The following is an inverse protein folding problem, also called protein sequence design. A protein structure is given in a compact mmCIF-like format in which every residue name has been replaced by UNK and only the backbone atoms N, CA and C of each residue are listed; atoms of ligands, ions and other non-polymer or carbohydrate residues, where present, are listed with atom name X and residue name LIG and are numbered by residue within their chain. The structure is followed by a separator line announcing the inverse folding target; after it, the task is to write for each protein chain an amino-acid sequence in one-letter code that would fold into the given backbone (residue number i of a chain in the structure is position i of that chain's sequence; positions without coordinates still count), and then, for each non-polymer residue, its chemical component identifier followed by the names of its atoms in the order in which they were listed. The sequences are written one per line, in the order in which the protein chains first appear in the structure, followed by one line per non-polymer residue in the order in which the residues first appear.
data_IF_636671468428
#
_entry.id   IF_636671468428
#
_cell.length_a   1.000
_cell.length_b   1.000
_cell.length_c   1.000
_cell.angle_alpha   90.00
_cell.angle_beta   90.00
_cell.angle_gamma   90.00
#
_symmetry.space_group_name_H-M   'P 1'
#
loop_
_entity.id
_entity.type
_entity.pdbx_description
1 polymer ?
#
# COMPACT_ATOMS: atom_id res chain seq x y z
N UNK A 1 -7.39 -35.48 -13.43
CA UNK A 1 -8.99 -35.21 -13.35
C UNK A 1 -8.94 -34.26 -14.43
N UNK A 2 -10.71 -34.32 -14.87
CA UNK A 2 -10.95 -33.45 -16.04
C UNK A 2 -11.94 -32.47 -15.78
N UNK A 3 -11.44 -31.10 -16.56
CA UNK A 3 -12.84 -30.16 -16.00
C UNK A 3 -13.36 -29.91 -17.67
N UNK A 4 -14.51 -29.77 -17.67
CA UNK A 4 -15.94 -29.63 -18.64
C UNK A 4 -15.85 -28.12 -18.78
N UNK A 5 -15.33 -27.21 -19.54
CA UNK A 5 -16.03 -25.99 -19.84
C UNK A 5 -17.00 -25.64 -21.39
N UNK A 6 -18.20 -24.97 -20.95
CA UNK A 6 -19.07 -24.95 -21.96
C UNK A 6 -18.05 -23.66 -22.87
N UNK A 7 -17.98 -23.39 -24.46
CA UNK A 7 -17.40 -22.25 -24.75
C UNK A 7 -18.16 -22.14 -25.90
N UNK A 8 -18.20 -21.17 -26.41
CA UNK A 8 -18.95 -20.82 -27.47
C UNK A 8 -17.53 -20.35 -28.40
N UNK A 9 -18.11 -21.23 -29.79
CA UNK A 9 -16.68 -21.87 -31.17
C UNK A 9 -16.99 -20.89 -32.10
N UNK A 10 -18.04 -19.60 -31.96
CA UNK A 10 -18.38 -18.95 -33.39
C UNK A 10 -19.63 -19.07 -33.48
N UNK A 11 -20.30 -20.71 -33.63
CA UNK A 11 -21.57 -20.62 -33.68
C UNK A 11 -22.52 -21.56 -32.56
N UNK A 12 -21.90 -22.12 -32.11
CA UNK A 12 -22.47 -23.03 -31.28
C UNK A 12 -21.50 -23.22 -29.95
N UNK A 13 -22.75 -23.23 -28.52
CA UNK A 13 -22.03 -23.73 -27.18
C UNK A 13 -21.51 -24.95 -27.16
N UNK A 14 -20.49 -25.44 -26.81
CA UNK A 14 -19.92 -26.55 -27.06
C UNK A 14 -19.10 -27.44 -25.90
N UNK A 15 -18.97 -28.15 -25.16
CA UNK A 15 -18.30 -28.84 -23.94
C UNK A 15 -16.91 -29.21 -24.53
N UNK A 16 -15.88 -28.47 -24.03
CA UNK A 16 -14.01 -28.89 -24.14
C UNK A 16 -13.96 -29.03 -22.69
N UNK A 17 -13.67 -30.30 -22.53
CA UNK A 17 -12.95 -31.21 -21.33
C UNK A 17 -11.23 -31.04 -21.47
N UNK A 18 -10.90 -30.80 -20.79
CA UNK A 18 -9.27 -29.87 -20.16
C UNK A 18 -8.70 -30.76 -19.21
N UNK A 19 -7.55 -31.65 -19.79
CA UNK A 19 -6.96 -32.43 -18.52
C UNK A 19 -6.40 -31.76 -17.63
N UNK A 20 -6.50 -31.76 -16.16
CA UNK A 20 -5.79 -31.49 -14.95
C UNK A 20 -5.25 -32.08 -14.25
N UNK A 21 -3.79 -31.96 -13.31
CA UNK A 21 -3.45 -32.38 -11.83
C UNK A 21 -4.16 -32.86 -11.33
N UNK A 22 -4.44 -33.80 -10.58
CA UNK A 22 -5.10 -34.50 -9.18
C UNK A 22 -4.63 -33.47 -8.28
N UNK A 23 -3.98 -32.90 -7.84
CA UNK A 23 -3.52 -31.88 -7.05
C UNK A 23 -4.71 -30.61 -7.52
N UNK A 24 -4.23 -30.30 -8.00
CA UNK A 24 -5.37 -29.10 -8.81
C UNK A 24 -6.85 -29.52 -9.04
N UNK A 25 -7.49 -30.66 -9.22
CA UNK A 25 -8.80 -31.24 -8.93
C UNK A 25 -9.36 -31.36 -7.78
N UNK A 26 -8.09 -31.83 -7.32
CA UNK A 26 -8.43 -31.76 -5.63
C UNK A 26 -9.03 -30.38 -4.52
N UNK A 27 -7.90 -29.97 -5.01
CA UNK A 27 -7.85 -28.42 -4.96
C UNK A 27 -8.63 -27.27 -5.26
N UNK A 28 -9.69 -27.32 -6.46
CA UNK A 28 -10.65 -27.03 -6.86
C UNK A 28 -11.73 -27.73 -6.18
N UNK A 29 -12.00 -28.80 -5.80
CA UNK A 29 -13.24 -29.78 -5.29
C UNK A 29 -13.13 -28.92 -3.83
N UNK A 30 -12.24 -28.68 -3.39
CA UNK A 30 -12.09 -28.08 -1.78
C UNK A 30 -12.83 -26.91 -2.03
N UNK A 31 -11.99 -26.06 -2.60
CA UNK A 31 -12.74 -24.70 -2.12
C UNK A 31 -14.15 -24.40 -3.14
N UNK A 32 -14.55 -25.32 -4.07
CA UNK A 32 -16.02 -25.34 -4.20
C UNK A 32 -17.03 -26.13 -3.41
N UNK A 33 -16.51 -26.76 -2.26
CA UNK A 33 -17.19 -26.67 -1.27
C UNK A 33 -17.60 -25.84 -0.21
N UNK A 34 -16.70 -25.01 -0.16
CA UNK A 34 -16.51 -23.98 1.09
C UNK A 34 -16.66 -22.73 0.17
N UNK A 35 -16.69 -22.64 -1.03
CA UNK A 35 -17.01 -20.85 -1.29
C UNK A 35 -17.89 -20.79 -2.88
N UNK A 36 -18.37 -20.06 -3.10
CA UNK A 36 -19.12 -19.74 -4.01
C UNK A 36 -17.64 -19.74 -5.62
N UNK A 37 -17.74 -20.45 -6.61
CA UNK A 37 -17.60 -20.41 -7.60
C UNK A 37 -17.88 -19.30 -8.47
N UNK A 38 -17.32 -18.50 -9.22
CA UNK A 38 -17.77 -17.58 -10.25
C UNK A 38 -17.21 -17.85 -11.67
N UNK A 39 -17.76 -17.46 -12.71
CA UNK A 39 -17.65 -17.83 -13.75
C UNK A 39 -16.02 -17.94 -14.65
N UNK A 40 -15.30 -19.13 -14.59
CA UNK A 40 -14.18 -19.48 -15.11
C UNK A 40 -14.09 -18.04 -16.05
N UNK A 41 -12.42 -18.21 -16.66
CA UNK A 41 -11.97 -16.43 -17.26
C UNK A 41 -10.92 -18.05 -18.42
N UNK A 42 -10.80 -17.90 -19.65
CA UNK A 42 -9.84 -18.45 -20.32
C UNK A 42 -9.11 -17.38 -20.73
N UNK A 43 -7.82 -17.40 -20.60
CA UNK A 43 -6.43 -16.56 -21.04
C UNK A 43 -5.41 -17.06 -21.98
N UNK A 44 -5.35 -16.20 -22.43
CA UNK A 44 -3.47 -16.48 -23.24
C UNK A 44 -2.67 -16.00 -22.80
N UNK A 45 -1.62 -16.10 -21.76
CA UNK A 45 -0.66 -15.58 -21.74
C UNK A 45 0.49 -16.24 -22.23
N UNK A 46 1.49 -15.62 -23.00
CA UNK A 46 2.84 -16.23 -23.54
C UNK A 46 2.68 -17.10 -24.57
N UNK A 47 1.45 -17.40 -25.13
CA UNK A 47 0.99 -18.59 -25.72
C UNK A 47 0.67 -19.62 -25.40
N UNK A 48 0.73 -19.40 -24.43
CA UNK A 48 -0.27 -20.55 -23.61
C UNK A 48 -1.64 -20.58 -23.13
N UNK A 49 -2.85 -21.37 -23.09
CA UNK A 49 -3.91 -20.85 -22.83
C UNK A 49 -3.67 -21.35 -20.93
N UNK A 50 -4.30 -20.31 -20.41
CA UNK A 50 -4.55 -20.65 -18.45
C UNK A 50 -6.52 -20.41 -18.23
N UNK A 51 -6.64 -21.28 -17.66
CA UNK A 51 -7.91 -20.84 -16.91
C UNK A 51 -7.72 -20.49 -15.45
N UNK A 52 -8.58 -19.64 -15.15
CA UNK A 52 -8.57 -19.17 -13.97
C UNK A 52 -9.78 -19.02 -13.45
N UNK A 53 -9.81 -19.88 -12.27
CA UNK A 53 -11.09 -19.80 -11.47
C UNK A 53 -11.32 -19.13 -10.06
N UNK A 54 -12.41 -18.14 -10.10
CA UNK A 54 -12.31 -16.99 -9.50
C UNK A 54 -13.37 -17.12 -7.96
N UNK A 55 -13.23 -17.47 -6.78
CA UNK A 55 -13.93 -17.71 -5.71
C UNK A 55 -14.47 -16.49 -5.17
N UNK A 56 -16.06 -16.04 -4.47
CA UNK A 56 -16.11 -15.63 -4.02
C UNK A 56 -15.76 -15.97 -2.22
N UNK A 57 -15.62 -15.24 -1.24
CA UNK A 57 -15.34 -15.28 -0.62
C UNK A 57 -16.22 -14.65 0.63
N UNK A 58 -16.96 -14.76 2.02
CA UNK A 58 -17.38 -13.94 2.69
C UNK A 58 -16.73 -13.82 4.04
N UNK A 59 -16.44 -12.50 4.35
CA UNK A 59 -15.52 -12.61 5.51
C UNK A 59 -16.38 -11.35 6.83
N UNK A 60 -16.32 -11.75 7.83
CA UNK A 60 -16.79 -10.79 8.76
C UNK A 60 -15.50 -9.75 8.91
N UNK A 61 -16.03 -8.72 9.00
CA UNK A 61 -15.40 -7.54 9.99
C UNK A 61 -15.72 -7.49 10.79
N UNK A 62 -14.65 -6.76 11.41
CA UNK A 62 -15.19 -6.19 12.74
C UNK A 62 -15.83 -5.12 12.51
N UNK A 63 -17.32 -5.12 13.62
CA UNK A 63 -18.69 -4.66 13.70
C UNK A 63 -18.15 -2.97 13.76
N UNK A 64 -18.94 -2.05 13.04
CA UNK A 64 -19.15 -0.80 12.97
C UNK A 64 -19.43 0.45 14.09
N UNK A 65 -20.22 -0.49 14.54
CA UNK A 65 -20.59 0.32 16.00
C UNK A 65 -20.16 1.45 16.52
N UNK A 66 -18.99 1.04 17.02
CA UNK A 66 -18.06 2.07 18.00
C UNK A 66 -16.37 2.34 17.35
N UNK A 67 -16.42 2.80 16.43
CA UNK A 67 -15.04 3.32 16.19
C UNK A 67 -14.29 4.22 16.78
N UNK A 68 -14.71 4.61 17.41
CA UNK A 68 -13.43 5.11 18.85
C UNK A 68 -13.23 4.16 19.56
N UNK A 69 -13.67 2.90 19.65
CA UNK A 69 -13.27 1.58 20.69
C UNK A 69 -11.88 1.12 19.62
N UNK A 70 -11.50 1.55 18.13
CA UNK A 70 -11.01 0.88 17.53
C UNK A 70 -9.05 0.96 17.92
N UNK A 71 -8.43 0.45 17.65
CA UNK A 71 -6.84 0.33 17.64
C UNK A 71 -6.88 0.26 16.56
N UNK A 72 -6.04 1.21 15.70
CA UNK A 72 -5.82 1.25 14.45
C UNK A 72 -4.44 1.56 14.00
N UNK A 73 -4.04 0.80 12.80
CA UNK A 73 -2.58 1.65 12.62
C UNK A 73 -2.86 2.03 11.56
N UNK A 74 -2.63 3.60 11.58
CA UNK A 74 -2.27 4.68 10.90
C UNK A 74 -0.91 4.71 10.03
N UNK A 75 -0.78 4.82 8.86
CA UNK A 75 0.45 4.68 7.76
C UNK A 75 0.84 5.33 6.65
N UNK A 76 1.52 6.43 6.71
CA UNK A 76 2.02 7.51 6.00
C UNK A 76 2.87 6.01 4.75
N UNK A 77 2.31 6.27 3.56
CA UNK A 77 3.96 5.84 2.21
C UNK A 77 4.38 6.76 1.85
N UNK A 78 5.62 6.40 2.08
CA UNK A 78 6.57 7.32 1.59
C UNK A 78 7.55 6.86 0.34
N UNK A 79 8.18 7.54 -0.10
CA UNK A 79 9.14 7.67 -1.62
C UNK A 79 10.20 7.28 -0.81
N UNK A 80 11.16 7.47 0.55
CA UNK A 80 12.93 7.45 1.31
C UNK A 80 12.28 5.77 1.80
N UNK A 81 11.33 5.90 2.67
CA UNK A 81 10.89 5.12 3.67
C UNK A 81 9.64 4.06 2.82
N UNK A 82 9.59 2.75 2.90
CA UNK A 82 8.28 2.19 2.01
C UNK A 82 6.88 2.47 2.98
N UNK A 83 6.85 2.74 4.44
CA UNK A 83 5.89 3.51 4.81
C UNK A 83 6.61 3.65 6.37
N UNK A 84 6.15 4.96 7.04
CA UNK A 84 5.69 5.24 8.51
C UNK A 84 4.51 4.87 8.91
N UNK A 85 4.48 4.18 10.36
CA UNK A 85 3.03 3.70 10.93
C UNK A 85 2.84 4.19 12.07
N UNK A 86 2.06 4.52 12.92
CA UNK A 86 1.66 3.68 14.33
C UNK A 86 0.43 3.59 14.76
N UNK A 87 0.60 2.37 15.84
CA UNK A 87 -0.86 1.83 16.14
C UNK A 87 -1.10 2.55 17.39
N UNK A 88 -2.67 3.40 17.52
CA UNK A 88 -2.74 4.18 18.25
C UNK A 88 -4.82 4.14 18.58
N UNK A 89 -4.74 4.96 19.63
CA UNK A 89 -6.35 4.68 19.82
C UNK A 89 -7.23 6.32 19.65
N UNK A 90 -8.04 6.14 20.44
CA UNK A 90 -8.69 7.08 20.42
C UNK A 90 -8.82 8.63 21.18
N UNK A 91 -8.36 7.73 22.48
CA UNK A 91 -7.49 8.57 23.44
C UNK A 91 -6.32 8.87 23.04
N UNK A 92 -5.51 9.14 22.13
CA UNK A 92 -4.15 9.97 21.45
C UNK A 92 -3.37 8.68 22.29
N UNK A 93 -3.54 7.46 22.73
CA UNK A 93 -2.14 6.85 23.11
C UNK A 93 -2.16 6.02 21.77
N UNK A 94 -0.40 6.29 21.58
CA UNK A 94 0.17 5.52 20.84
C UNK A 94 1.05 4.12 21.17
N UNK A 95 0.52 2.95 21.11
CA UNK A 95 1.30 1.76 21.48
C UNK A 95 2.59 1.50 20.67
N UNK A 96 2.70 1.74 19.67
CA UNK A 96 3.67 1.42 18.64
C UNK A 96 3.49 2.35 17.29
N UNK A 97 4.89 2.79 17.51
CA UNK A 97 5.37 3.32 15.95
C UNK A 97 6.73 2.64 15.29
N UNK A 98 6.45 3.13 14.07
CA UNK A 98 8.16 2.46 13.60
C UNK A 98 8.07 2.71 12.02
N UNK A 99 9.46 2.60 11.37
CA UNK A 99 9.52 3.00 9.74
C UNK A 99 9.79 1.72 9.39
N UNK A 100 9.25 1.20 7.72
CA UNK A 100 9.32 0.01 7.28
C UNK A 100 10.80 0.64 5.87
N UNK A 101 11.59 0.02 5.87
CA UNK A 101 12.55 -0.25 5.08
C UNK A 101 12.92 -1.00 3.90
N UNK A 102 13.12 -0.93 3.12
CA UNK A 102 13.62 -2.09 2.04
C UNK A 102 14.76 -1.82 1.66
N UNK A 103 15.96 -1.67 1.96
CA UNK A 103 16.99 -1.32 1.55
C UNK A 103 17.29 -1.95 0.04
N UNK A 104 17.32 -3.75 0.32
CA UNK A 104 17.60 -4.90 -0.84
C UNK A 104 16.53 -4.11 -2.06
N UNK A 105 15.68 -4.47 -1.97
CA UNK A 105 14.15 -3.91 -2.94
C UNK A 105 14.68 -2.64 -3.73
N UNK A 106 14.74 -1.85 -2.73
CA UNK A 106 15.38 -0.04 -3.01
C UNK A 106 16.37 0.18 -3.87
N UNK A 107 17.70 -0.64 -3.32
CA UNK A 107 18.47 -0.37 -4.40
C UNK A 107 18.28 -1.25 -5.67
N UNK A 108 17.67 -2.67 -5.73
CA UNK A 108 17.19 -3.52 -7.07
C UNK A 108 16.67 -2.48 -8.28
N UNK A 109 15.73 -1.82 -7.43
CA UNK A 109 14.83 -0.89 -8.04
C UNK A 109 15.59 0.72 -8.91
N UNK A 110 16.61 1.06 -7.87
CA UNK A 110 17.23 1.97 -7.87
C UNK A 110 18.54 2.12 -9.20
N UNK A 111 18.93 0.54 -9.03
CA UNK A 111 19.83 -0.22 -10.03
C UNK A 111 19.58 -0.46 -11.40
N UNK A 112 18.09 -0.59 -10.91
CA UNK A 112 16.98 -0.94 -12.70
C UNK A 112 16.64 0.82 -13.55
N UNK A 113 16.62 1.60 -12.48
CA UNK A 113 16.36 2.48 -13.07
C UNK A 113 17.41 3.37 -13.61
N UNK A 114 19.20 3.02 -12.98
CA UNK A 114 20.30 3.94 -13.34
C UNK A 114 20.43 3.20 -14.94
N UNK A 115 20.34 1.90 -14.84
CA UNK A 115 20.14 1.12 -16.04
C UNK A 115 19.00 1.35 -17.53
N UNK A 116 18.37 1.83 -17.15
CA UNK A 116 17.27 2.36 -17.77
C UNK A 116 17.64 3.62 -18.28
N UNK A 117 18.20 4.43 -17.74
CA UNK A 117 18.56 5.73 -18.24
C UNK A 117 19.97 5.57 -18.76
N UNK A 118 21.23 4.64 -18.53
CA UNK A 118 22.17 4.56 -19.10
C UNK A 118 21.66 4.04 -20.78
N UNK A 119 20.91 2.85 -21.01
CA UNK A 119 19.99 2.17 -22.54
C UNK A 119 19.39 3.53 -22.99
N UNK A 120 18.95 4.70 -22.47
CA UNK A 120 18.26 5.58 -23.24
C UNK A 120 19.00 6.87 -23.53
N UNK A 121 20.40 6.77 -23.15
CA UNK A 121 21.24 7.67 -23.54
C UNK A 121 22.45 7.34 -24.64
N UNK A 122 22.26 5.95 -24.35
CA UNK A 122 23.06 5.37 -25.56
C UNK A 122 22.00 4.87 -26.87
N UNK A 123 20.52 5.28 -27.15
CA UNK A 123 19.85 5.53 -28.16
C UNK A 123 19.42 3.61 -28.11
N UNK A 124 19.36 3.09 -26.86
CA UNK A 124 18.72 1.61 -27.13
C UNK A 124 17.37 1.14 -26.62
N UNK A 125 16.75 0.43 -27.15
CA UNK A 125 15.18 0.28 -27.14
C UNK A 125 15.56 -1.30 -26.18
N UNK A 126 14.62 -1.02 -24.59
CA UNK A 126 15.50 -2.05 -24.05
C UNK A 126 13.88 -2.16 -22.77
N UNK A 127 12.97 -3.15 -23.84
CA UNK A 127 11.75 -3.56 -22.99
C UNK A 127 12.46 -4.37 -21.77
N UNK A 128 13.00 -5.14 -22.08
CA UNK A 128 13.66 -6.23 -20.49
C UNK A 128 13.68 -5.74 -19.88
N UNK A 129 14.12 -4.48 -19.51
CA UNK A 129 14.78 -3.27 -18.83
C UNK A 129 13.48 -2.83 -17.77
N UNK A 130 12.25 -2.29 -18.99
CA UNK A 130 11.22 -2.05 -18.45
C UNK A 130 10.16 -2.94 -17.33
N UNK A 131 10.36 -4.18 -18.15
CA UNK A 131 9.69 -5.10 -17.32
C UNK A 131 10.34 -5.34 -16.24
N UNK A 132 11.88 -5.43 -15.95
CA UNK A 132 12.66 -5.93 -14.89
C UNK A 132 12.36 -4.58 -13.64
N UNK A 133 12.53 -3.54 -13.81
CA UNK A 133 11.58 -2.51 -12.99
C UNK A 133 10.32 -2.13 -12.61
N UNK A 134 9.41 -2.99 -13.43
CA UNK A 134 8.26 -3.10 -12.95
C UNK A 134 7.78 -4.36 -12.23
N UNK A 135 8.94 -5.23 -12.31
CA UNK A 135 8.85 -6.64 -11.37
C UNK A 135 9.61 -6.31 -9.92
N UNK A 136 10.39 -5.62 -9.80
CA UNK A 136 11.31 -4.87 -8.63
C UNK A 136 9.95 -4.04 -8.13
N UNK A 137 9.49 -3.17 -8.57
CA UNK A 137 8.25 -2.10 -8.16
C UNK A 137 7.59 -2.63 -7.77
N UNK A 138 6.89 -3.97 -8.33
CA UNK A 138 6.03 -5.16 -7.42
C UNK A 138 6.14 -5.91 -6.50
N UNK A 139 7.73 -5.98 -6.49
CA UNK A 139 8.37 -6.70 -5.44
C UNK A 139 8.12 -6.06 -4.17
N UNK A 140 8.54 -4.40 -4.25
CA UNK A 140 8.94 -3.72 -3.49
C UNK A 140 7.21 -3.52 -2.80
N UNK A 141 5.98 -3.20 -3.81
CA UNK A 141 4.70 -3.22 -3.59
C UNK A 141 4.30 -4.41 -2.24
N UNK A 142 4.63 -5.87 -2.76
CA UNK A 142 3.78 -6.85 -2.18
C UNK A 142 4.95 -6.67 -0.49
N UNK A 143 6.20 -6.51 0.01
CA UNK A 143 6.72 -6.89 0.70
C UNK A 143 6.33 -5.82 1.90
N UNK A 144 6.13 -4.35 1.27
CA UNK A 144 5.94 -3.00 1.91
C UNK A 144 4.40 -4.18 2.58
N UNK A 145 2.98 -4.27 1.98
CA UNK A 145 2.21 -4.59 1.99
C UNK A 145 2.17 -5.66 3.10
N UNK A 146 2.94 -6.85 3.05
CA UNK A 146 3.62 -7.84 4.07
C UNK A 146 3.62 -7.41 5.00
N UNK A 147 4.79 -6.55 5.62
CA UNK A 147 5.16 -6.08 6.75
C UNK A 147 4.12 -5.03 7.60
N UNK A 148 3.59 -4.64 6.75
CA UNK A 148 2.28 -3.67 7.32
C UNK A 148 1.35 -4.48 7.87
N UNK A 149 1.07 -5.60 7.43
CA UNK A 149 -0.34 -6.95 7.69
C UNK A 149 -0.09 -7.10 9.15
N UNK A 150 1.47 -7.80 9.14
CA UNK A 150 2.63 -8.51 9.81
C UNK A 150 2.41 -7.53 11.35
N UNK A 151 2.22 -6.15 10.87
CA UNK A 151 2.34 -5.21 12.21
C UNK A 151 1.27 -4.67 12.62
N UNK A 152 0.03 -5.29 11.77
CA UNK A 152 -1.56 -5.02 12.22
C UNK A 152 -2.00 -6.31 13.24
N UNK A 153 -1.28 -7.33 12.79
CA UNK A 153 -1.44 -8.73 13.39
C UNK A 153 -1.00 -8.59 14.52
N UNK A 154 0.41 -8.07 14.95
CA UNK A 154 1.02 -8.35 16.25
C UNK A 154 0.37 -7.52 17.15
N UNK A 155 -0.06 -6.21 16.46
CA UNK A 155 -1.01 -5.74 17.55
C UNK A 155 -2.53 -5.68 17.82
N UNK A 156 -2.86 -6.89 17.20
CA UNK A 156 -4.07 -6.86 16.86
C UNK A 156 -5.33 -5.71 16.41
N UNK A 157 -4.82 -4.98 15.55
CA UNK A 157 -5.30 -3.88 14.76
C UNK A 157 -6.90 -4.01 14.33
N UNK A 158 -8.01 -3.28 14.60
CA UNK A 158 -9.31 -3.34 14.35
C UNK A 158 -9.45 -2.84 12.68
N UNK A 159 -8.66 -1.41 12.62
CA UNK A 159 -8.80 -0.94 11.27
C UNK A 159 -7.33 0.03 10.94
N UNK A 160 -7.01 -0.33 9.77
CA UNK A 160 -5.70 0.20 8.91
C UNK A 160 -6.22 1.34 8.41
N UNK A 161 -5.67 2.57 8.96
CA UNK A 161 -6.12 3.91 8.11
C UNK A 161 -4.88 4.65 7.04
N UNK A 162 -5.47 4.56 5.93
CA UNK A 162 -4.00 5.58 4.95
C UNK A 162 -4.76 6.60 4.02
N UNK A 163 -3.83 7.62 4.15
CA UNK A 163 -4.24 8.90 3.22
C UNK A 163 -5.10 8.49 1.97
N UNK A 164 -6.21 9.40 1.82
CA UNK A 164 -6.74 9.31 0.65
C UNK A 164 -5.47 10.45 -0.38
N UNK A 165 -5.30 9.44 -1.40
CA UNK A 165 -3.98 9.64 -2.08
C UNK A 165 -4.81 10.36 -3.70
N UNK A 166 -4.68 11.48 -4.03
CA UNK A 166 -5.29 11.53 -5.18
C UNK A 166 -3.91 11.57 -6.38
N UNK A 167 -3.94 10.96 -7.69
CA UNK A 167 -3.31 10.92 -8.44
C UNK A 167 -3.15 11.34 -9.36
N UNK A 168 -3.98 12.33 -9.67
CA UNK A 168 -4.24 13.48 -10.45
C UNK A 168 -3.65 14.87 -10.51
N UNK A 169 -2.57 15.16 -9.31
CA UNK A 169 -1.91 16.15 -9.26
C UNK A 169 -0.56 16.09 -10.02
N UNK A 170 -0.49 17.29 -10.51
CA UNK A 170 0.57 17.95 -11.38
C UNK A 170 1.81 17.40 -10.71
N UNK A 171 2.76 17.05 -11.07
CA UNK A 171 4.36 16.57 -10.28
C UNK A 171 5.00 17.58 -10.65
N UNK A 172 5.56 18.52 -9.93
CA UNK A 172 6.53 19.23 -10.19
C UNK A 172 8.06 19.04 -9.53
N UNK A 173 9.09 19.36 -10.55
CA UNK A 173 10.33 18.65 -10.90
C UNK A 173 10.82 17.55 -10.90
N UNK A 174 12.02 17.84 -11.86
CA UNK A 174 12.46 16.84 -12.72
C UNK A 174 13.48 15.25 -12.21
N UNK A 175 13.87 15.94 -10.74
CA UNK A 175 14.80 14.76 -10.38
C UNK A 175 14.14 13.70 -9.95
N UNK A 176 12.41 13.98 -9.24
CA UNK A 176 11.90 12.77 -8.15
C UNK A 176 10.48 12.36 -9.39
N UNK A 177 10.80 12.92 -10.75
CA UNK A 177 9.72 12.46 -11.19
C UNK A 177 9.08 11.09 -11.68
N UNK A 178 10.15 10.39 -11.78
CA UNK A 178 10.20 9.02 -12.27
C UNK A 178 10.05 8.16 -10.99
N UNK A 179 10.84 8.76 -9.72
CA UNK A 179 10.58 8.08 -8.81
C UNK A 179 8.78 7.94 -8.31
N UNK A 180 8.34 9.04 -8.21
CA UNK A 180 6.79 9.50 -8.28
C UNK A 180 5.75 8.19 -9.33
N UNK A 181 6.32 8.44 -10.53
CA UNK A 181 5.73 7.62 -11.47
C UNK A 181 6.04 6.28 -11.23
N UNK A 182 7.08 5.47 -10.69
CA UNK A 182 6.75 4.40 -10.36
C UNK A 182 6.11 4.18 -8.97
N UNK A 183 5.94 5.10 -8.39
CA UNK A 183 5.31 4.58 -6.53
C UNK A 183 4.20 4.26 -6.39
N UNK A 184 3.76 2.69 -6.56
CA UNK A 184 2.87 2.31 -6.63
C UNK A 184 2.23 2.30 -5.23
N UNK A 185 1.56 3.32 -4.98
CA UNK A 185 0.47 3.72 -3.56
C UNK A 185 -0.42 3.06 -3.09
N UNK A 186 -1.33 2.83 -4.85
CA UNK A 186 -2.39 2.35 -4.60
C UNK A 186 -2.65 0.79 -4.99
N UNK A 187 -1.45 0.45 -5.54
CA UNK A 187 -1.10 -0.84 -5.71
C UNK A 187 -0.47 -1.42 -4.26
N UNK A 188 -0.17 -1.43 -3.07
CA UNK A 188 -0.11 -1.24 -1.13
C UNK A 188 -1.42 -1.46 -1.12
N UNK A 189 -1.69 -0.09 -1.12
CA UNK A 189 -3.40 -0.27 -0.16
C UNK A 189 -4.31 -1.27 -0.95
N UNK A 190 -4.25 -1.44 -2.02
CA UNK A 190 -5.11 -2.62 -2.16
C UNK A 190 -4.83 -3.64 -2.21
N UNK A 191 -3.56 -4.10 -1.39
CA UNK A 191 -2.89 -5.38 -0.89
C UNK A 191 -3.22 -5.81 0.25
N UNK A 192 -3.06 -4.60 1.28
CA UNK A 192 -3.24 -4.29 2.22
C UNK A 192 -4.70 -4.67 2.55
N UNK A 193 -4.80 -3.73 2.09
CA UNK A 193 -7.23 -4.12 1.75
C UNK A 193 -7.52 -5.65 1.57
N UNK A 194 -6.98 -6.47 0.95
CA UNK A 194 -7.33 -7.23 0.40
C UNK A 194 -7.20 -8.18 1.48
N UNK A 195 -5.75 -8.20 2.06
CA UNK A 195 -5.21 -9.05 3.41
C UNK A 195 -5.59 -8.51 4.63
N UNK A 196 -6.17 -7.39 4.82
CA UNK A 196 -6.68 -7.05 5.64
C UNK A 196 -7.96 -7.66 5.71
N UNK A 197 -8.74 -7.28 4.75
CA UNK A 197 -10.35 -7.83 5.10
C UNK A 197 -10.29 -9.36 5.13
N UNK A 198 -9.44 -9.96 4.70
CA UNK A 198 -9.24 -11.84 4.84
C UNK A 198 -9.03 -12.00 6.56
N UNK A 199 -8.43 -11.10 7.15
CA UNK A 199 -8.36 -10.93 8.37
C UNK A 199 -9.16 -10.31 9.37
N UNK A 200 -10.06 -9.91 8.89
CA UNK A 200 -11.78 -9.27 9.71
C UNK A 200 -11.41 -8.18 10.06
N UNK A 201 -10.50 -7.55 9.51
CA UNK A 201 -9.98 -5.86 9.57
C UNK A 201 -10.29 -5.13 8.81
N UNK A 202 -10.98 -3.99 8.93
CA UNK A 202 -11.19 -2.71 8.16
C UNK A 202 -10.13 -2.08 7.54
N UNK A 203 -10.30 -1.33 6.50
CA UNK A 203 -9.78 -0.42 5.66
C UNK A 203 -10.63 1.03 5.49
N UNK A 204 -9.68 2.41 6.34
CA UNK A 204 -10.31 3.20 5.97
C UNK A 204 -9.20 4.54 5.08
N UNK A 205 -9.53 5.74 4.90
CA UNK A 205 -8.95 6.78 4.12
C UNK A 205 -9.27 7.75 4.48
N UNK A 206 -8.26 9.17 5.01
CA UNK A 206 -8.22 10.10 4.89
C UNK A 206 -7.77 11.24 4.43
N UNK A 207 -8.20 12.62 4.49
CA UNK A 207 -7.60 13.38 3.67
C UNK A 207 -6.19 13.86 3.54
N UNK A 208 -5.63 13.82 3.24
CA UNK A 208 -4.00 14.12 2.99
C UNK A 208 -3.37 15.37 2.94
N UNK A 209 -4.72 16.28 3.19
CA UNK A 209 -4.48 17.88 3.59
C UNK A 209 -3.56 17.88 4.77
N UNK A 210 -2.60 18.70 5.12
CA UNK A 210 -1.67 19.03 6.02
C UNK A 210 -1.49 17.88 6.97
N UNK A 211 -1.36 16.90 6.67
CA UNK A 211 -1.09 15.83 7.38
C UNK A 211 0.56 15.63 7.59
N UNK A 212 1.49 15.79 6.84
CA UNK A 212 2.58 15.91 6.80
C UNK A 212 2.96 17.58 6.97
N UNK A 213 2.33 18.92 6.87
CA UNK A 213 2.28 20.01 7.41
C UNK A 213 2.70 20.35 8.64
N UNK A 214 1.63 19.44 9.86
CA UNK A 214 1.27 19.99 11.08
C UNK A 214 2.15 19.00 12.10
N UNK A 215 2.38 19.59 13.10
CA UNK A 215 2.93 18.54 14.59
C UNK A 215 2.20 17.67 14.67
N UNK A 216 2.44 16.63 15.32
CA UNK A 216 1.58 15.62 15.44
C UNK A 216 0.90 16.29 17.06
N UNK A 217 1.99 17.05 18.05
CA UNK A 217 1.37 17.27 19.10
C UNK A 217 0.76 18.46 19.54
N UNK A 218 0.00 19.21 18.25
CA UNK A 218 -0.76 20.36 18.31
C UNK A 218 0.00 21.67 18.09
N UNK A 219 1.83 22.08 18.31
CA UNK A 219 2.39 23.09 18.61
C UNK A 219 2.69 23.86 17.14
N UNK A 220 2.00 23.46 15.99
CA UNK A 220 1.72 24.17 14.60
C UNK A 220 2.41 23.64 13.53
N UNK A 221 3.22 24.31 12.86
CA UNK A 221 3.60 23.83 11.35
C UNK A 221 4.97 23.62 11.69
N UNK A 222 5.37 22.77 10.95
CA UNK A 222 7.03 22.00 11.44
C UNK A 222 8.00 22.65 10.35
N UNK A 223 8.67 22.79 10.43
CA UNK A 223 10.19 23.19 9.84
C UNK A 223 11.02 22.45 9.74
N UNK A 224 10.77 22.22 7.65
CA UNK A 224 11.69 20.67 7.50
C UNK A 224 13.38 21.20 6.95
N UNK A 225 13.51 22.45 7.36
CA UNK A 225 14.79 23.05 6.95
C UNK A 225 15.59 23.85 8.27
N UNK A 226 15.15 23.03 8.76
CA UNK A 226 15.79 23.81 10.43
C UNK A 226 16.88 22.43 10.42
N UNK A 227 17.14 21.55 10.14
CA UNK A 227 17.96 20.42 10.33
C UNK A 227 19.31 20.22 9.02
N UNK A 228 20.33 20.91 9.30
CA UNK A 228 21.16 20.68 7.76
C UNK A 228 22.86 20.50 8.32
N UNK A 229 23.82 19.89 7.53
CA UNK A 229 25.12 19.61 7.87
C UNK A 229 25.52 20.60 6.26
N UNK A 230 26.52 20.77 6.64
CA UNK A 230 27.67 21.19 5.32
C UNK A 230 28.44 20.20 4.96
N UNK A 231 28.26 19.73 3.53
CA UNK A 231 28.98 18.76 3.11
C UNK A 231 29.85 19.75 1.45
N UNK A 232 30.66 19.59 1.13
CA UNK A 232 31.59 20.62 0.00
C UNK A 232 31.16 21.66 0.31
N UNK A 233 31.22 22.82 1.59
CA UNK A 233 30.16 24.13 1.57
C UNK A 233 29.12 24.20 1.17
N UNK A 234 28.37 23.05 0.56
CA UNK A 234 26.98 23.22 0.46
C UNK A 234 25.65 22.88 1.79
N UNK A 235 25.01 23.60 2.29
CA UNK A 235 24.06 23.14 2.78
C UNK A 235 23.16 21.82 2.61
N UNK A 236 23.18 20.75 3.07
CA UNK A 236 22.82 19.55 2.90
C UNK A 236 21.01 19.35 3.64
N UNK A 237 20.42 19.41 3.37
CA UNK A 237 18.87 19.59 4.43
C UNK A 237 19.01 18.13 4.80
N UNK A 238 18.39 17.80 5.69
CA UNK A 238 17.91 16.25 6.37
C UNK A 238 16.39 16.30 6.45
N UNK A 239 15.48 16.52 5.20
CA UNK A 239 13.91 15.83 5.31
C UNK A 239 13.31 14.86 5.98
N UNK A 240 14.36 13.99 6.38
CA UNK A 240 13.76 13.11 7.21
C UNK A 240 13.12 13.57 9.19
N UNK A 241 14.14 14.47 9.21
CA UNK A 241 13.80 15.18 10.55
C UNK A 241 13.24 16.68 9.89
N UNK A 242 12.52 17.18 11.23
CA UNK A 242 11.85 18.48 11.29
C UNK A 242 11.66 18.81 12.47
N UNK A 243 11.90 20.35 12.70
CA UNK A 243 11.97 21.32 14.48
C UNK A 243 10.35 21.54 14.34
N UNK A 244 9.54 20.96 15.43
CA UNK A 244 8.62 21.49 15.97
C UNK A 244 8.70 23.14 16.89
N UNK A 245 7.50 24.11 16.65
CA UNK A 245 7.28 25.36 16.87
C UNK A 245 7.94 24.84 18.83
N UNK A 246 7.45 24.12 19.78
CA UNK A 246 7.93 23.93 20.56
C UNK A 246 9.66 23.21 20.89
N UNK A 247 9.95 23.73 19.76
CA UNK A 247 11.76 23.29 20.01
C UNK A 247 12.25 22.34 19.88
N UNK A 248 10.90 20.44 19.62
CA UNK A 248 11.07 19.59 19.02
C UNK A 248 11.49 19.09 17.94
N UNK A 249 12.47 18.53 17.98
CA UNK A 249 13.24 17.31 16.93
C UNK A 249 12.90 16.26 16.54
N UNK A 250 11.60 15.75 15.64
CA UNK A 250 10.86 14.83 15.49
C UNK A 250 11.18 14.14 14.18
N UNK A 251 10.66 12.91 13.74
CA UNK A 251 10.67 12.13 12.28
C UNK A 251 9.48 12.79 11.56
N UNK A 252 9.41 13.36 10.68
CA UNK A 252 8.51 13.76 9.42
C UNK A 252 7.32 12.97 9.16
N UNK A 253 7.79 12.02 8.85
CA UNK A 253 7.29 10.62 8.32
C UNK A 253 6.49 10.44 9.59
N UNK A 254 6.78 10.01 10.44
CA UNK A 254 6.00 9.28 12.15
C UNK A 254 5.17 10.56 12.72
N UNK A 255 5.68 11.71 12.12
CA UNK A 255 4.59 12.54 12.78
C UNK A 255 3.37 12.49 11.36
N UNK A 256 3.33 12.53 10.33
CA UNK A 256 2.39 12.04 9.28
C UNK A 256 1.82 11.17 9.82
N UNK A 257 2.33 9.89 10.13
CA UNK A 257 1.51 8.74 10.10
C UNK A 257 0.70 9.06 11.45
N UNK A 258 1.13 9.27 12.84
CA UNK A 258 0.15 9.99 14.06
C UNK A 258 -0.70 11.17 13.42
N UNK A 259 -0.68 12.33 12.56
CA UNK A 259 -1.58 12.97 12.28
C UNK A 259 -2.57 12.34 11.10
N UNK A 260 -2.41 11.17 10.62
CA UNK A 260 -3.28 10.33 9.90
C UNK A 260 -3.98 9.89 10.84
N UNK A 261 -3.88 9.37 11.71
CA UNK A 261 -4.53 8.40 12.61
C UNK A 261 -5.47 9.10 13.58
N UNK A 262 -4.83 10.55 13.95
CA UNK A 262 -5.57 11.63 14.66
C UNK A 262 -6.85 11.99 13.70
N UNK A 263 -6.99 12.26 12.88
CA UNK A 263 -7.50 12.82 11.85
C UNK A 263 -8.83 11.69 11.78
N UNK A 264 -8.50 10.46 11.77
CA UNK A 264 -9.60 9.45 11.89
C UNK A 264 -10.55 9.20 12.87
N UNK A 265 -9.53 9.69 14.15
CA UNK A 265 -10.55 9.61 15.56
C UNK A 265 -11.18 10.81 15.41
N UNK A 266 -10.68 12.12 15.07
CA UNK A 266 -11.46 13.63 14.89
C UNK A 266 -12.61 13.48 13.95
N UNK A 267 -12.62 12.51 13.14
CA UNK A 267 -13.49 12.30 12.21
C UNK A 267 -14.71 11.62 12.67
N UNK A 268 -14.48 10.79 13.19
CA UNK A 268 -15.75 9.36 14.11
C UNK A 268 -15.86 10.68 15.73
N UNK A 269 -14.96 11.30 16.08
CA UNK A 269 -15.69 12.37 17.34
C UNK A 269 -16.74 12.98 16.48
N UNK A 270 -16.55 13.60 15.12
CA UNK A 270 -17.72 14.72 14.63
C UNK A 270 -18.63 14.28 14.46
N UNK A 271 -18.85 13.19 13.83
CA UNK A 271 -19.86 12.22 13.35
C UNK A 271 -21.08 11.98 14.70
N UNK A 272 -20.47 11.52 15.53
CA UNK A 272 -21.07 11.70 16.93
C UNK A 272 -21.63 12.94 17.46
N UNK A 273 -20.72 14.24 17.25
CA UNK A 273 -21.81 15.35 17.49
C UNK A 273 -20.86 15.57 18.67
N UNK A 274 -19.63 15.07 19.12
CA UNK A 274 -18.42 15.43 20.61
C UNK A 274 -18.11 16.78 20.05
N UNK A 275 -17.47 17.22 18.69
CA UNK A 275 -16.89 18.20 18.15
C UNK A 275 -17.63 19.27 17.21
N UNK A 276 -17.68 20.15 17.15
CA UNK A 276 -18.61 21.17 16.67
C UNK A 276 -17.39 22.37 16.16
N UNK A 277 -16.12 21.93 15.48
CA UNK A 277 -15.40 23.06 14.96
C UNK A 277 -15.82 23.76 13.90
#
# INVERSE_FOLDING_TARGET
GQIGLKLYNGKTWDWYYFEISASDAGYLMHLCKTRKMLSPVVDKVRGRYQIRFSFKEMRELVQDEDKLAYRILAVDLGINAAASWCVMKADGTVHAKGVIHLPCEEDRLNHMINRKRMHQQAGKKSHCVYRWIRNANRALSIETARKLIEVAVLYSVDCIVFEYLDSKGKIRGKKFRERIHLWRKNDVQKRVELQAHRLGMRLSRVCAWGTSKYAFDGSGVVDRHSIYHFEHGKKVYNYSLCTFQNGKIYNCDLSAAQNIGARFFLSEYQKKGVYNF
#
